data_IF_952681237652
#
_entry.id   IF_952681237652
#
_cell.length_a   1.000
_cell.length_b   1.000
_cell.length_c   1.000
_cell.angle_alpha   90.00
_cell.angle_beta   90.00
_cell.angle_gamma   90.00
#
_symmetry.space_group_name_H-M   'P 1'
#
loop_
_entity.id
_entity.type
_entity.pdbx_description
1 polymer ?
#
# COMPACT_ATOMS: atom_id res chain seq x y z
N UNK A 1 1.11 -14.18 -2.34
CA UNK A 1 0.39 -13.47 -1.29
C UNK A 1 -1.20 -13.87 -1.94
N UNK A 2 -2.00 -13.79 -1.44
CA UNK A 2 -3.66 -13.68 -1.95
C UNK A 2 -3.59 -12.62 -2.35
N UNK A 3 -4.30 -13.04 -3.98
CA UNK A 3 -4.80 -11.97 -5.08
C UNK A 3 -5.84 -11.04 -4.30
N UNK A 4 -5.69 -9.55 -4.06
CA UNK A 4 -6.84 -8.89 -3.73
C UNK A 4 -7.72 -8.39 -4.39
N UNK A 5 -8.84 -9.21 -4.47
CA UNK A 5 -10.38 -9.03 -5.13
C UNK A 5 -10.17 -7.63 -5.99
N UNK A 6 -9.96 -6.56 -5.40
CA UNK A 6 -9.53 -5.29 -5.45
C UNK A 6 -8.47 -4.64 -5.87
N UNK A 7 -7.30 -3.98 -6.12
CA UNK A 7 -6.92 -2.69 -6.30
C UNK A 7 -6.60 -1.49 -5.52
N UNK A 8 -6.09 -0.95 -4.91
CA UNK A 8 -6.43 0.08 -4.13
C UNK A 8 -6.50 1.44 -5.17
N UNK A 9 -6.61 1.57 -5.85
CA UNK A 9 -7.25 2.53 -7.57
C UNK A 9 -8.46 2.31 -7.32
N UNK A 10 -8.70 0.87 -7.49
CA UNK A 10 -10.43 0.48 -7.61
C UNK A 10 -11.31 0.88 -6.17
N UNK A 11 -10.28 0.63 -5.46
CA UNK A 11 -11.22 1.60 -4.03
C UNK A 11 -11.39 2.72 -3.64
N UNK A 12 -10.57 3.82 -3.99
CA UNK A 12 -10.35 5.28 -4.04
C UNK A 12 -11.89 5.48 -5.02
N UNK A 13 -11.17 4.76 -6.61
CA UNK A 13 -12.56 4.77 -7.86
C UNK A 13 -14.00 4.71 -7.02
N UNK A 14 -13.89 3.65 -5.97
CA UNK A 14 -15.37 3.55 -5.41
C UNK A 14 -16.06 4.01 -4.77
N UNK A 15 -15.13 4.69 -3.71
CA UNK A 15 -15.61 5.89 -2.70
C UNK A 15 -15.63 7.34 -3.22
N UNK A 16 -15.03 7.33 -4.10
CA UNK A 16 -15.44 8.69 -5.14
C UNK A 16 -16.81 8.71 -5.92
N UNK A 17 -16.94 7.45 -6.72
CA UNK A 17 -18.31 7.15 -6.94
C UNK A 17 -19.69 7.29 -6.18
N UNK A 18 -19.13 6.89 -5.32
CA UNK A 18 -19.89 6.76 -4.22
C UNK A 18 -20.44 8.56 -3.15
N UNK A 19 -19.34 9.43 -3.53
CA UNK A 19 -19.72 10.54 -3.01
C UNK A 19 -20.18 11.44 -3.67
N UNK A 20 -19.70 11.40 -5.25
CA UNK A 20 -20.80 11.98 -6.57
C UNK A 20 -22.07 11.38 -6.75
N UNK A 21 -22.01 10.42 -6.61
CA UNK A 21 -23.93 10.23 -7.13
C UNK A 21 -24.45 9.73 -5.90
N UNK A 22 -24.51 10.21 -4.52
CA UNK A 22 -24.96 10.40 -3.35
C UNK A 22 -25.67 8.89 -2.50
N UNK A 23 -25.26 7.80 -3.10
CA UNK A 23 -25.38 6.68 -3.20
C UNK A 23 -25.20 6.35 -1.49
N UNK A 24 -26.19 5.29 -1.18
CA UNK A 24 -26.07 4.74 0.44
C UNK A 24 -24.62 3.98 0.46
N UNK A 25 -24.41 3.93 1.58
CA UNK A 25 -23.54 2.68 1.90
C UNK A 25 -23.69 1.36 1.54
N UNK A 26 -25.18 1.27 2.09
CA UNK A 26 -25.83 0.02 1.56
C UNK A 26 -25.74 -0.61 0.06
N UNK A 27 -26.60 0.76 -0.92
CA UNK A 27 -26.06 -0.07 -2.56
C UNK A 27 -24.67 0.45 -2.98
N UNK A 28 -23.79 0.38 -2.40
CA UNK A 28 -22.63 0.82 -2.99
C UNK A 28 -22.27 -0.34 -2.52
N UNK A 29 -22.24 -1.55 -1.44
CA UNK A 29 -21.76 -2.29 -0.93
C UNK A 29 -22.91 -3.99 -1.58
N UNK A 30 -23.87 -3.60 -1.61
CA UNK A 30 -24.95 -4.74 -2.80
C UNK A 30 -24.27 -4.42 -4.35
N UNK A 31 -23.64 -3.54 -4.48
CA UNK A 31 -23.56 -3.03 -6.02
C UNK A 31 -21.99 -3.82 -6.56
N UNK A 32 -20.82 -3.71 -5.04
CA UNK A 32 -19.51 -4.03 -5.36
C UNK A 32 -19.59 -5.99 -4.72
N UNK A 33 -20.36 -6.25 -4.10
CA UNK A 33 -20.51 -7.40 -3.78
C UNK A 33 -19.24 -7.71 -2.57
N UNK A 34 -19.55 -6.15 -1.57
CA UNK A 34 -19.08 -5.82 -0.15
C UNK A 34 -19.94 -5.55 1.20
N UNK A 35 -18.78 -5.97 1.95
CA UNK A 35 -19.88 -5.80 3.35
C UNK A 35 -19.69 -4.59 3.69
N UNK A 36 -20.12 -3.86 4.46
CA UNK A 36 -20.53 -2.37 4.90
C UNK A 36 -19.18 -2.05 6.19
N UNK A 37 -18.48 -3.05 6.86
CA UNK A 37 -17.34 -3.37 7.33
C UNK A 37 -16.21 -2.87 6.81
N UNK A 38 -16.38 -3.40 5.61
CA UNK A 38 -15.20 -3.98 4.36
C UNK A 38 -15.00 -1.99 3.81
N UNK A 39 -16.14 -1.44 3.39
CA UNK A 39 -16.39 0.36 3.11
C UNK A 39 -15.97 0.82 4.32
N UNK A 40 -16.12 0.66 5.22
CA UNK A 40 -15.58 2.01 6.31
C UNK A 40 -14.14 1.75 6.68
N UNK A 41 -13.96 0.24 6.51
CA UNK A 41 -12.46 0.25 6.59
C UNK A 41 -11.37 1.00 5.25
N UNK A 42 -11.84 0.60 4.03
CA UNK A 42 -11.33 1.07 2.99
C UNK A 42 -11.74 2.78 3.30
N UNK A 43 -13.24 3.85 3.14
CA UNK A 43 -13.03 5.53 3.97
C UNK A 43 -12.17 5.27 4.96
N UNK A 44 -11.93 4.78 5.59
CA UNK A 44 -10.71 5.08 7.05
C UNK A 44 -9.58 5.11 6.19
N UNK A 45 -8.98 3.95 5.30
CA UNK A 45 -7.22 4.03 4.73
C UNK A 45 -7.49 5.50 3.56
N UNK A 46 -8.70 5.24 2.87
CA UNK A 46 -8.33 5.87 1.64
C UNK A 46 -9.39 6.88 1.63
N UNK A 47 -10.55 7.27 2.23
CA UNK A 47 -11.24 8.25 2.11
C UNK A 47 -10.95 9.83 1.90
N UNK A 48 -9.29 10.14 2.23
CA UNK A 48 -8.71 11.70 1.64
C UNK A 48 -8.15 11.60 0.88
N UNK A 49 -7.56 9.90 0.42
CA UNK A 49 -7.13 10.33 -0.91
C UNK A 49 -7.72 10.04 -2.75
N UNK A 50 -6.85 10.59 -3.30
CA UNK A 50 -7.22 10.39 -5.21
C UNK A 50 -6.30 9.34 -5.82
N UNK A 51 -6.93 8.88 -6.38
CA UNK A 51 -6.02 8.28 -7.22
C UNK A 51 -4.60 8.05 -7.70
N UNK A 52 -4.26 9.73 -8.13
CA UNK A 52 -3.02 10.05 -8.13
C UNK A 52 -2.01 9.72 -6.70
N UNK A 53 -2.54 9.77 -5.80
CA UNK A 53 -2.44 9.80 -4.53
C UNK A 53 -1.95 8.40 -4.24
N UNK A 54 -2.88 7.27 -4.29
CA UNK A 54 -2.49 6.02 -4.31
C UNK A 54 -1.33 5.10 -4.92
N UNK A 55 -1.62 6.06 -6.06
CA UNK A 55 -0.30 5.64 -7.10
C UNK A 55 1.23 5.93 -7.09
N UNK A 56 1.09 7.24 -6.23
CA UNK A 56 2.48 7.66 -5.74
C UNK A 56 3.17 6.89 -4.63
N UNK A 57 1.55 6.91 -3.28
CA UNK A 57 2.18 6.00 -2.23
C UNK A 57 2.79 4.84 -2.75
N UNK A 58 2.24 4.03 -3.58
CA UNK A 58 2.54 2.23 -3.84
C UNK A 58 4.03 2.88 -4.55
N UNK A 59 4.31 3.83 -5.26
CA UNK A 59 5.63 4.04 -6.28
C UNK A 59 6.38 4.25 -4.92
N UNK A 60 5.73 4.90 -3.75
CA UNK A 60 7.53 5.63 -2.93
C UNK A 60 7.42 4.03 -2.02
N UNK A 61 6.70 3.49 -1.92
CA UNK A 61 6.48 1.78 -1.04
C UNK A 61 7.95 0.72 -1.71
N UNK A 62 7.59 1.32 -3.11
CA UNK A 62 8.42 -0.05 -3.64
C UNK A 62 9.86 0.58 -3.51
N UNK A 63 9.96 1.79 -3.98
CA UNK A 63 11.31 2.75 -4.34
C UNK A 63 12.18 2.16 -2.54
N UNK A 64 11.37 2.64 -1.71
CA UNK A 64 11.79 2.62 -0.08
C UNK A 64 11.87 1.35 0.72
N UNK A 65 11.43 0.35 0.09
CA UNK A 65 11.78 -1.87 0.13
C UNK A 65 12.38 -1.74 -0.45
N UNK A 66 12.93 -0.89 -1.88
CA UNK A 66 14.37 -1.72 -2.43
C UNK A 66 15.39 -0.82 -2.09
N UNK A 67 15.58 0.62 -1.58
CA UNK A 67 16.40 1.26 -0.33
C UNK A 67 16.98 0.44 0.50
N UNK A 68 15.65 0.01 1.62
CA UNK A 68 15.94 -0.61 2.23
C UNK A 68 16.46 -1.98 1.65
N UNK A 69 16.58 -2.44 1.25
CA UNK A 69 17.55 -3.95 0.74
C UNK A 69 18.74 -3.48 0.18
N UNK A 70 18.81 -2.47 -0.26
CA UNK A 70 20.43 -2.05 -0.83
C UNK A 70 21.09 -1.53 0.79
N UNK A 71 20.51 -0.61 1.52
CA UNK A 71 21.18 -0.67 3.10
C UNK A 71 21.62 -2.10 3.38
N UNK A 72 20.48 -2.82 3.63
CA UNK A 72 20.95 -3.79 4.42
C UNK A 72 22.01 -4.78 4.07
N UNK A 73 21.99 -4.67 2.35
CA UNK A 73 23.24 -5.46 1.49
C UNK A 73 24.41 -4.38 1.89
N UNK A 74 24.57 -3.59 1.63
CA UNK A 74 25.70 -2.80 1.89
C UNK A 74 26.07 -2.89 3.60
N UNK A 75 25.68 -2.50 4.36
CA UNK A 75 25.93 -3.05 5.82
C UNK A 75 26.56 -3.91 6.15
N UNK A 76 25.76 -5.45 5.64
CA UNK A 76 26.84 -6.75 5.97
C UNK A 76 27.38 -6.66 4.73
N UNK A 77 28.10 -6.24 3.81
CA UNK A 77 29.18 -5.51 3.45
C UNK A 77 30.28 -5.48 4.29
N UNK A 78 30.00 -4.08 4.51
CA UNK A 78 30.64 -3.23 5.61
C UNK A 78 30.84 -4.22 6.83
N UNK A 79 30.37 -4.87 7.14
CA UNK A 79 30.57 -5.75 8.76
C UNK A 79 31.81 -6.83 7.87
N UNK A 80 31.24 -7.62 6.89
CA UNK A 80 32.26 -8.44 7.04
C UNK A 80 33.83 -7.98 6.53
N UNK A 81 33.37 -6.64 6.04
CA UNK A 81 34.94 -6.01 5.77
C UNK A 81 35.51 -6.21 6.85
N UNK A 82 35.53 -5.42 7.72
CA UNK A 82 35.45 -4.69 9.44
C UNK A 82 36.14 -6.11 10.15
N UNK A 83 35.40 -7.16 9.74
CA UNK A 83 36.10 -8.60 10.36
C UNK A 83 36.84 -9.09 9.89
N UNK A 84 37.42 -8.77 8.54
CA UNK A 84 38.42 -9.37 7.60
C UNK A 84 39.39 -8.01 8.34
N UNK A 85 39.29 -7.02 8.94
CA UNK A 85 40.70 -5.90 8.84
C UNK A 85 40.64 -6.30 10.14
N UNK A 86 40.13 -6.27 11.26
CA UNK A 86 39.90 -7.07 12.56
C UNK A 86 40.79 -7.88 12.79
N UNK A 87 41.26 -8.70 11.91
CA UNK A 87 42.00 -10.00 12.42
C UNK A 87 41.54 -11.58 12.62
N UNK A 88 40.44 -11.34 12.85
CA UNK A 88 39.75 -12.34 13.39
C UNK A 88 39.15 -13.68 12.68
N UNK A 89 40.43 -14.08 11.85
CA UNK A 89 40.77 -15.31 10.94
C UNK A 89 41.60 -16.41 11.29
#
# INVERSE_FOLDING_TARGET
>A
MKKKRFSEEQIVRMLRQAETTNQTVAQVCKTHGICENTWYRWKKKFGQMEVPDVRRLRELEKQNSRLKRLVAERDLEIDAMREVIKGNF
#
